data_IF_822716494895
#
_entry.id   IF_822716494895
#
_cell.length_a   1.000
_cell.length_b   1.000
_cell.length_c   1.000
_cell.angle_alpha   90.00
_cell.angle_beta   90.00
_cell.angle_gamma   90.00
#
_symmetry.space_group_name_H-M   'P 1'
#
loop_
_entity.id
_entity.type
_entity.pdbx_description
1 polymer ?
#
# COMPACT_ATOMS: atom_id res chain seq x y z
N UNK A 1 -12.04 -1.20 -11.63
CA UNK A 1 -10.65 -1.35 -10.63
C UNK A 1 -9.76 -1.10 -12.32
N UNK A 2 -8.88 -0.25 -11.82
CA UNK A 2 -7.64 0.24 -12.83
C UNK A 2 -6.52 0.63 -11.89
N UNK A 3 -5.38 0.30 -12.78
CA UNK A 3 -4.13 0.53 -12.20
C UNK A 3 -3.21 1.99 -12.73
N UNK A 4 -3.49 2.58 -11.45
CA UNK A 4 -3.05 4.16 -11.65
C UNK A 4 -1.92 4.55 -10.65
N UNK A 5 -0.69 5.28 -10.98
CA UNK A 5 0.11 5.10 -10.51
C UNK A 5 0.60 4.26 -9.79
N UNK A 6 1.11 3.79 -8.70
CA UNK A 6 1.65 3.38 -7.36
C UNK A 6 0.72 2.76 -6.68
N UNK A 7 -0.32 1.53 -7.59
CA UNK A 7 -1.22 1.23 -7.25
C UNK A 7 -2.70 0.87 -7.73
N UNK A 8 -3.68 0.22 -7.51
CA UNK A 8 -4.78 -0.63 -7.67
C UNK A 8 -5.65 0.59 -7.60
N UNK A 9 -6.49 1.61 -8.28
CA UNK A 9 -7.55 2.44 -7.96
C UNK A 9 -9.12 1.52 -8.16
N UNK A 10 -9.83 1.72 -7.37
CA UNK A 10 -11.51 1.02 -6.83
C UNK A 10 -12.52 2.28 -7.57
N UNK A 11 -13.44 2.19 -8.02
CA UNK A 11 -14.17 3.14 -8.82
C UNK A 11 -15.35 2.55 -8.81
N UNK A 12 -16.28 3.37 -8.48
CA UNK A 12 -17.61 2.83 -8.39
C UNK A 12 -18.38 3.26 -9.92
N UNK A 13 -18.57 2.12 -10.87
CA UNK A 13 -18.61 2.21 -12.24
C UNK A 13 -20.34 2.80 -12.16
N UNK A 14 -21.25 2.84 -11.14
CA UNK A 14 -22.57 3.11 -11.04
C UNK A 14 -22.95 4.79 -11.03
N UNK A 15 -21.83 5.33 -10.53
CA UNK A 15 -21.98 6.52 -9.54
C UNK A 15 -20.98 7.58 -10.49
N UNK A 16 -21.50 8.49 -11.22
CA UNK A 16 -20.15 9.90 -11.88
C UNK A 16 -20.16 10.81 -11.00
N UNK A 17 -19.22 11.61 -10.44
CA UNK A 17 -19.09 12.72 -9.92
C UNK A 17 -17.87 13.21 -11.05
N UNK A 18 -18.17 14.44 -11.49
CA UNK A 18 -18.15 15.70 -12.49
C UNK A 18 -17.50 15.05 -14.09
N UNK A 19 -17.61 13.74 -14.24
CA UNK A 19 -17.51 12.96 -15.67
C UNK A 19 -16.54 12.06 -15.27
N UNK A 20 -16.20 11.51 -13.83
CA UNK A 20 -15.42 10.44 -13.99
C UNK A 20 -16.28 9.82 -12.80
N UNK A 21 -15.75 8.29 -13.07
CA UNK A 21 -16.14 7.34 -11.42
C UNK A 21 -15.92 7.30 -10.40
N UNK A 22 -17.05 7.94 -9.50
CA UNK A 22 -16.09 7.88 -8.03
C UNK A 22 -15.27 6.89 -7.26
N UNK A 23 -14.49 7.27 -7.03
CA UNK A 23 -13.38 6.58 -6.45
C UNK A 23 -13.53 6.30 -5.42
N UNK A 24 -13.50 5.15 -4.91
CA UNK A 24 -13.84 4.24 -3.35
C UNK A 24 -13.02 4.04 -2.55
N UNK A 25 -11.62 3.50 -3.22
CA UNK A 25 -10.42 3.19 -2.68
C UNK A 25 -9.64 3.20 -3.36
N UNK A 26 -7.95 3.20 -2.79
CA UNK A 26 -6.85 2.90 -3.35
C UNK A 26 -5.81 1.58 -2.90
N UNK A 27 -5.88 0.47 -3.51
CA UNK A 27 -4.91 -0.38 -2.74
C UNK A 27 -3.21 0.06 -3.39
N UNK A 28 -2.42 0.19 -2.54
CA UNK A 28 -0.98 0.72 -3.04
C UNK A 28 -0.27 -0.65 -3.61
N UNK A 29 0.95 -1.06 -3.68
CA UNK A 29 1.73 -1.65 -4.73
C UNK A 29 2.05 -2.83 -3.68
N UNK A 30 2.10 -2.43 -2.01
CA UNK A 30 2.58 -2.98 -1.04
C UNK A 30 0.96 -3.85 -0.57
N UNK A 31 -0.07 -3.53 -1.27
CA UNK A 31 -1.67 -4.14 -1.12
C UNK A 31 -2.41 -3.65 0.57
N UNK A 32 -2.17 -2.18 0.74
CA UNK A 32 -2.49 -1.78 1.67
C UNK A 32 -3.77 -0.50 1.02
N UNK A 33 -5.22 -0.46 2.09
CA UNK A 33 -6.48 -0.25 1.38
C UNK A 33 -6.35 1.08 2.17
N UNK A 34 -6.29 2.46 1.39
CA UNK A 34 -6.75 3.40 1.85
C UNK A 34 -8.42 3.16 0.94
N UNK A 35 -9.30 3.61 1.99
CA UNK A 35 -10.78 3.97 1.87
C UNK A 35 -11.33 5.16 1.52
N UNK A 36 -11.83 5.57 0.53
CA UNK A 36 -12.72 6.98 0.25
C UNK A 36 -14.00 7.24 0.61
N UNK A 37 -14.59 5.57 0.72
CA UNK A 37 -15.97 5.88 1.35
C UNK A 37 -16.12 4.84 2.82
N UNK A 38 -17.07 4.90 3.48
CA UNK A 38 -17.15 3.87 4.06
C UNK A 38 -17.26 2.29 3.77
N UNK A 39 -16.29 1.59 4.26
CA UNK A 39 -16.33 -0.24 3.78
C UNK A 39 -17.51 -0.55 3.89
N UNK A 40 -18.97 -0.40 5.04
CA UNK A 40 -19.91 -1.15 5.22
C UNK A 40 -21.08 -0.54 3.76
N UNK A 41 -20.39 0.55 3.25
CA UNK A 41 -21.75 1.03 2.21
C UNK A 41 -21.74 0.61 0.71
N UNK A 42 -20.15 -0.73 0.72
CA UNK A 42 -20.06 -1.32 -0.57
C UNK A 42 -20.49 -2.40 -0.70
N UNK A 43 -21.18 -2.99 -1.71
CA UNK A 43 -21.73 -4.38 -1.73
C UNK A 43 -20.89 -5.57 -1.83
N UNK A 44 -21.50 -6.37 -0.77
CA UNK A 44 -20.67 -7.23 -0.08
C UNK A 44 -19.91 -8.07 -0.97
N UNK A 45 -19.95 -8.58 -2.20
CA UNK A 45 -19.61 -9.15 -3.56
C UNK A 45 -18.19 -8.14 -3.36
N UNK A 46 -18.61 -6.82 -3.95
CA UNK A 46 -17.48 -6.00 -3.73
C UNK A 46 -15.71 -5.52 -3.34
N UNK A 47 -16.79 -5.75 -1.84
CA UNK A 47 -16.15 -5.75 -0.99
C UNK A 47 -15.20 -6.38 -1.06
N UNK A 48 -15.54 -8.31 -1.04
CA UNK A 48 -14.84 -9.11 -0.57
C UNK A 48 -14.28 -9.49 -1.89
N UNK A 49 -14.13 -9.08 -3.21
CA UNK A 49 -13.17 -8.57 -3.86
C UNK A 49 -11.51 -7.82 -4.01
N UNK A 50 -12.32 -6.41 -3.41
CA UNK A 50 -11.42 -5.53 -3.31
C UNK A 50 -10.36 -6.00 -2.07
N UNK A 51 -10.83 -6.43 -1.10
CA UNK A 51 -10.12 -7.12 0.12
C UNK A 51 -9.17 -8.59 -0.66
N UNK A 52 -9.99 -9.47 -1.28
CA UNK A 52 -8.53 -10.17 -2.66
C UNK A 52 -7.65 -9.78 -3.04
N UNK A 53 -8.00 -8.96 -4.03
CA UNK A 53 -7.18 -8.26 -4.58
C UNK A 53 -6.29 -7.71 -3.70
N UNK A 54 -6.46 -7.16 -2.75
CA UNK A 54 -5.44 -6.52 -1.80
C UNK A 54 -4.46 -7.93 -1.41
N UNK A 55 -4.76 -8.51 -0.93
CA UNK A 55 -3.74 -9.91 -0.13
C UNK A 55 -3.19 -10.40 -1.42
N UNK A 56 -3.46 -10.57 -2.61
CA UNK A 56 -3.17 -10.64 -3.71
C UNK A 56 -1.65 -10.00 -3.76
N UNK A 57 -2.15 -8.59 -4.30
CA UNK A 57 -0.70 -7.66 -4.15
C UNK A 57 0.12 -7.87 -3.29
N UNK A 58 -0.21 -8.18 -2.16
CA UNK A 58 0.41 -8.03 -0.71
C UNK A 58 1.55 -9.30 -0.34
N UNK A 59 0.70 -10.52 -1.34
CA UNK A 59 1.40 -11.84 -1.34
C UNK A 59 2.61 -11.15 -2.43
N UNK A 60 2.29 -11.05 -3.26
CA UNK A 60 3.23 -10.91 -4.33
C UNK A 60 4.25 -10.00 -4.21
N UNK A 61 3.90 -9.04 -3.66
CA UNK A 61 4.80 -7.84 -3.35
C UNK A 61 5.71 -8.17 -2.21
N UNK A 62 5.54 -9.23 -0.97
CA UNK A 62 6.35 -10.08 -0.08
C UNK A 62 7.23 -10.67 -0.98
N UNK A 63 6.69 -11.20 -1.75
CA UNK A 63 7.70 -12.28 -2.81
C UNK A 63 8.99 -11.95 -3.46
N UNK A 64 7.83 -10.66 -4.15
CA UNK A 64 9.28 -10.00 -5.01
C UNK A 64 10.31 -8.72 -3.76
N UNK A 65 9.39 -8.59 -2.56
CA UNK A 65 10.67 -8.11 -1.70
C UNK A 65 11.81 -9.05 -0.91
N UNK A 66 11.46 -9.99 -0.99
CA UNK A 66 12.57 -11.19 -0.36
C UNK A 66 13.18 -11.34 -1.29
N UNK A 67 13.00 -11.38 -2.64
CA UNK A 67 13.96 -11.76 -3.77
C UNK A 67 15.22 -10.38 -4.04
N UNK A 68 14.90 -8.92 -3.24
CA UNK A 68 15.64 -7.69 -3.42
C UNK A 68 16.93 -7.95 -2.54
N UNK A 69 17.95 -7.73 -3.24
CA UNK A 69 19.31 -7.11 -2.44
C UNK A 69 19.29 -6.85 -0.87
N UNK A 70 20.08 -6.64 -0.14
CA UNK A 70 20.25 -5.63 0.79
C UNK A 70 20.43 -4.40 0.59
N UNK A 71 21.31 -4.19 -0.41
CA UNK A 71 21.36 -2.45 -0.80
C UNK A 71 20.07 -2.10 -1.42
N UNK A 72 19.19 -2.97 -2.11
CA UNK A 72 17.76 -2.11 -2.80
C UNK A 72 16.90 -2.40 -2.07
N UNK A 73 17.25 -3.10 -0.50
CA UNK A 73 15.96 -3.01 0.26
C UNK A 73 16.03 -1.72 1.07
N UNK A 74 17.52 -1.32 1.81
CA UNK A 74 17.92 -0.78 2.18
C UNK A 74 17.73 1.10 1.69
N UNK A 75 18.24 0.90 0.25
CA UNK A 75 17.13 2.49 -0.51
C UNK A 75 15.69 2.72 -0.21
N UNK A 76 15.57 1.36 -0.83
CA UNK A 76 13.78 1.76 -0.75
C UNK A 76 13.12 2.25 0.82
N UNK A 77 13.70 1.65 1.74
CA UNK A 77 13.37 1.67 2.91
C UNK A 77 13.47 3.11 3.31
N UNK A 78 14.62 3.52 3.65
CA UNK A 78 15.13 4.76 4.09
C UNK A 78 14.75 6.00 3.39
N UNK A 79 14.45 5.84 1.77
CA UNK A 79 14.08 6.64 1.00
C UNK A 79 12.26 7.29 1.85
N UNK A 80 12.00 6.26 2.24
CA UNK A 80 10.28 5.98 2.38
C UNK A 80 9.99 6.43 3.64
N UNK A 81 10.89 6.00 4.83
CA UNK A 81 10.52 6.46 6.29
C UNK A 81 10.17 7.96 6.12
N UNK A 82 9.43 7.97 7.37
CA UNK A 82 9.14 9.19 8.20
C UNK A 82 10.71 9.99 8.59
N UNK A 83 10.72 11.16 8.67
CA UNK A 83 12.15 11.82 9.02
C UNK A 83 12.38 11.50 10.32
N UNK A 84 11.45 11.59 11.34
CA UNK A 84 11.47 10.92 13.06
C UNK A 84 12.49 9.95 13.05
N UNK A 85 11.70 8.65 12.24
CA UNK A 85 12.18 7.50 12.45
C UNK A 85 13.41 7.03 11.10
N UNK A 86 13.84 7.81 10.42
CA UNK A 86 15.41 8.01 9.38
C UNK A 86 16.19 8.76 10.62
N UNK A 87 15.95 9.47 11.60
CA UNK A 87 17.17 9.98 12.46
C UNK A 87 17.27 9.19 13.69
N UNK A 88 16.03 8.63 13.82
CA UNK A 88 16.35 7.39 15.05
C UNK A 88 17.34 6.53 14.45
N UNK A 89 17.23 6.11 13.37
CA UNK A 89 18.38 5.17 12.29
C UNK A 89 19.55 5.83 12.07
N UNK A 90 19.89 6.57 11.84
CA UNK A 90 20.71 7.36 11.79
C UNK A 90 21.36 7.40 12.98
N UNK A 91 20.84 8.02 13.90
CA UNK A 91 21.16 7.98 15.78
C UNK A 91 21.58 6.66 15.75
N UNK A 92 21.18 5.39 15.29
CA UNK A 92 21.54 3.86 15.73
C UNK A 92 20.72 4.10 17.52
N UNK A 93 19.35 4.36 17.13
CA UNK A 93 18.57 3.78 18.22
C UNK A 93 17.70 2.79 17.77
N UNK A 94 17.32 2.84 16.42
CA UNK A 94 16.80 1.61 15.75
C UNK A 94 17.59 0.73 15.25
N UNK A 95 17.31 -0.60 14.80
CA UNK A 95 18.06 -1.16 13.61
C UNK A 95 17.62 -0.87 12.57
N UNK A 96 18.10 -1.60 11.24
CA UNK A 96 17.50 -1.43 10.19
C UNK A 96 16.29 -2.44 9.73
N UNK A 97 15.73 -3.70 10.08
CA UNK A 97 14.96 -4.54 10.57
C UNK A 97 13.87 -3.85 11.08
N UNK A 98 14.23 -2.91 12.34
CA UNK A 98 13.07 -2.16 12.95
C UNK A 98 12.69 -1.25 11.85
N UNK A 99 13.22 -0.48 10.92
CA UNK A 99 12.68 0.00 9.62
C UNK A 99 12.00 -0.67 8.75
N UNK A 100 12.64 -1.75 8.63
CA UNK A 100 12.36 -2.65 7.38
C UNK A 100 10.86 -3.09 7.87
N UNK A 101 10.79 -3.50 8.86
CA UNK A 101 9.80 -4.06 9.42
C UNK A 101 8.44 -2.78 9.47
N UNK A 102 8.72 -1.47 9.52
CA UNK A 102 7.78 -0.20 9.73
C UNK A 102 7.14 0.16 8.08
N UNK A 103 8.57 -0.10 7.40
CA UNK A 103 8.22 -0.19 6.15
C UNK A 103 7.18 -0.89 5.68
N UNK A 104 7.19 -1.80 5.80
CA UNK A 104 6.66 -3.57 5.52
C UNK A 104 4.93 -3.09 5.98
N UNK A 105 5.19 -3.10 7.14
CA UNK A 105 3.40 -2.88 8.07
C UNK A 105 2.68 -1.16 7.99
N UNK A 106 3.34 -0.43 7.30
CA UNK A 106 2.94 0.98 7.03
C UNK A 106 2.88 1.84 6.40
N UNK A 107 4.10 1.54 5.03
CA UNK A 107 4.72 2.23 4.28
C UNK A 107 4.15 1.37 2.70
N UNK A 108 4.47 0.36 2.75
CA UNK A 108 4.57 -0.40 1.30
C UNK A 108 3.20 -1.07 1.16
#
# INVERSE_FOLDING_TARGET
MGYLGNGLTVANSAKEVNGDNKHIAHISNGGNITWYVKPESIPGQALLRIEHESDTMRANFIEDWQKRNSTAKMETVLDSLPLDMFLKRIRHEITFEECEKYYLDHIA
#
